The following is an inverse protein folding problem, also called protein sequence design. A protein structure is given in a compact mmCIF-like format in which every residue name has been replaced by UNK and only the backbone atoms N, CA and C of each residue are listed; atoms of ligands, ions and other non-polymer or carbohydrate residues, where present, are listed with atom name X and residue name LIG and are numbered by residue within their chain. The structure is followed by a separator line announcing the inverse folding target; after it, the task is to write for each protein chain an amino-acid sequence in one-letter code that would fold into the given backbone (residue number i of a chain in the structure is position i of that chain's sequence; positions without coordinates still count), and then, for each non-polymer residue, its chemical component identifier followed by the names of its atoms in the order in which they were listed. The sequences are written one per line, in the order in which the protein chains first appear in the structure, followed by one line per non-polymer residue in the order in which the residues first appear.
data_IF_868730402087
#
_entry.id   IF_868730402087
#
_cell.length_a   1.000
_cell.length_b   1.000
_cell.length_c   1.000
_cell.angle_alpha   90.00
_cell.angle_beta   90.00
_cell.angle_gamma   90.00
#
_symmetry.space_group_name_H-M   'P 1'
#
loop_
_entity.id
_entity.type
_entity.pdbx_description
1 polymer ?
#
# COMPACT_ATOMS: atom_id res chain seq x y z
N UNK A 1 15.23 14.26 -10.13
CA UNK A 1 15.19 13.17 -10.53
C UNK A 1 14.05 13.28 -11.56
N UNK A 2 14.21 13.47 -12.99
CA UNK A 2 13.40 13.34 -13.62
C UNK A 2 12.18 12.28 -13.99
N UNK A 3 12.62 11.14 -12.98
CA UNK A 3 11.93 9.37 -13.13
C UNK A 3 10.75 9.54 -12.21
N UNK A 4 10.95 9.85 -10.89
CA UNK A 4 10.04 10.58 -10.54
C UNK A 4 9.28 11.35 -10.18
N UNK A 5 9.77 13.00 -10.83
CA UNK A 5 8.50 13.67 -11.24
C UNK A 5 7.36 13.14 -12.40
N UNK A 6 8.62 12.26 -13.14
CA UNK A 6 7.42 11.79 -14.28
C UNK A 6 6.77 10.80 -13.65
N UNK A 7 6.47 9.92 -12.83
CA UNK A 7 5.78 8.93 -11.73
C UNK A 7 4.73 9.87 -11.23
N UNK A 8 4.70 11.01 -10.60
CA UNK A 8 4.12 11.91 -9.36
C UNK A 8 2.97 12.90 -10.98
N UNK A 9 3.65 12.44 -11.78
CA UNK A 9 3.05 13.06 -13.16
C UNK A 9 1.62 12.07 -13.91
N UNK A 10 2.18 11.05 -13.38
CA UNK A 10 1.59 9.95 -13.96
C UNK A 10 0.52 9.35 -13.07
N UNK A 11 1.03 9.69 -11.66
CA UNK A 11 -0.38 9.32 -10.95
C UNK A 11 -1.16 10.54 -10.79
N UNK A 12 -1.36 11.91 -10.67
CA UNK A 12 -2.04 12.77 -10.62
C UNK A 12 -3.05 12.37 -12.04
N UNK A 13 -2.18 12.20 -13.23
CA UNK A 13 -2.89 11.83 -13.97
C UNK A 13 -4.15 10.71 -14.36
N UNK A 14 -3.83 9.57 -13.58
CA UNK A 14 -4.70 8.69 -13.56
C UNK A 14 -6.22 8.89 -12.63
N UNK A 15 -5.46 9.88 -11.61
CA UNK A 15 -6.35 10.31 -10.52
C UNK A 15 -7.67 10.73 -11.12
N UNK A 16 -6.96 11.73 -11.87
CA UNK A 16 -7.85 13.14 -12.83
C UNK A 16 -8.52 11.91 -13.83
N UNK A 17 -8.13 11.13 -14.59
CA UNK A 17 -9.18 10.25 -15.33
C UNK A 17 -10.13 9.45 -14.47
N UNK A 18 -9.78 9.30 -13.23
CA UNK A 18 -11.14 8.36 -12.55
C UNK A 18 -10.57 6.83 -12.91
N UNK A 19 -9.30 6.28 -13.39
CA UNK A 19 -9.05 4.94 -13.36
C UNK A 19 -9.52 3.98 -12.31
N UNK A 20 -9.97 3.03 -13.12
CA UNK A 20 -11.01 1.80 -12.28
C UNK A 20 -10.28 0.83 -12.01
N UNK A 21 -9.05 0.35 -11.59
CA UNK A 21 -8.14 -0.17 -11.94
C UNK A 21 -6.75 0.06 -10.59
N UNK A 22 -7.55 -0.66 -9.30
CA UNK A 22 -6.55 -0.67 -8.27
C UNK A 22 -4.91 -0.61 -8.42
N UNK A 23 -4.64 -1.40 -9.12
CA UNK A 23 -3.46 -1.92 -9.46
C UNK A 23 -2.42 -1.01 -10.43
N UNK A 24 -3.42 -0.40 -11.22
CA UNK A 24 -2.76 0.56 -12.49
C UNK A 24 -2.61 1.87 -11.33
N UNK A 25 -3.75 2.71 -10.65
CA UNK A 25 -3.85 3.51 -9.76
C UNK A 25 -2.49 3.03 -8.63
N UNK A 26 -2.18 1.97 -8.19
CA UNK A 26 -1.05 2.04 -6.89
C UNK A 26 0.88 1.96 -7.53
N UNK A 27 0.11 1.85 -9.49
CA UNK A 27 1.79 1.38 -10.03
C UNK A 27 2.93 2.52 -10.00
N UNK A 28 2.05 3.99 -9.68
CA UNK A 28 3.31 5.25 -9.92
C UNK A 28 3.47 5.50 -8.99
N UNK A 29 3.32 5.05 -7.92
CA UNK A 29 3.68 5.45 -6.08
C UNK A 29 4.76 4.49 -5.65
N UNK A 30 4.45 2.81 -6.56
CA UNK A 30 4.79 2.23 -6.20
C UNK A 30 6.62 2.33 -6.54
N UNK A 31 6.39 2.71 -8.05
CA UNK A 31 7.34 3.12 -9.03
C UNK A 31 8.07 4.15 -8.30
N UNK A 32 7.65 4.91 -7.58
CA UNK A 32 8.61 5.90 -7.27
C UNK A 32 9.12 5.23 -5.52
N UNK A 33 8.76 4.38 -4.88
CA UNK A 33 9.07 3.81 -3.85
C UNK A 33 10.46 2.86 -4.23
N UNK A 34 10.27 2.06 -5.51
CA UNK A 34 11.44 1.46 -5.82
C UNK A 34 12.46 2.50 -6.29
N UNK A 35 12.41 3.36 -6.73
CA UNK A 35 13.34 4.48 -6.55
C UNK A 35 14.24 4.89 -5.70
N UNK A 36 13.26 4.57 -4.64
CA UNK A 36 13.61 5.44 -3.58
C UNK A 36 14.89 4.24 -2.67
N UNK A 37 14.54 3.14 -3.01
CA UNK A 37 15.07 1.96 -2.18
C UNK A 37 16.25 1.37 -3.48
N UNK A 38 16.22 1.82 -4.50
CA UNK A 38 17.00 1.26 -5.25
C UNK A 38 18.29 2.68 -5.75
N UNK A 39 18.79 2.43 -4.00
CA UNK A 39 19.82 4.12 -3.82
C UNK A 39 21.08 3.75 -4.35
N UNK A 40 21.47 4.76 -5.23
CA UNK A 40 23.08 4.43 -5.84
C UNK A 40 24.31 4.33 -5.43
N UNK A 41 23.83 4.60 -3.53
CA UNK A 41 25.24 4.05 -2.92
C UNK A 41 25.26 2.49 -2.93
N UNK A 42 24.36 1.87 -3.56
CA UNK A 42 24.93 0.16 -3.15
C UNK A 42 25.46 -0.18 -4.85
N UNK A 43 26.44 -0.99 -4.66
CA UNK A 43 27.59 -1.44 -5.25
C UNK A 43 26.91 -2.55 -5.96
N UNK A 44 25.87 -3.24 -5.58
CA UNK A 44 25.70 -4.78 -5.68
C UNK A 44 24.34 -4.65 -6.47
N UNK A 45 24.31 -5.05 -8.01
CA UNK A 45 23.21 -4.91 -8.75
C UNK A 45 22.04 -5.63 -7.98
N UNK A 46 22.08 -6.78 -7.45
CA UNK A 46 21.30 -7.76 -7.32
C UNK A 46 20.49 -7.03 -5.94
N UNK A 47 21.44 -6.85 -5.06
CA UNK A 47 21.08 -6.50 -3.60
C UNK A 47 19.76 -5.00 -4.21
N UNK A 48 20.42 -4.18 -4.88
CA UNK A 48 20.00 -3.00 -5.30
C UNK A 48 18.51 -3.01 -5.97
N UNK A 49 18.82 -4.32 -6.87
CA UNK A 49 17.22 -4.65 -7.17
C UNK A 49 16.20 -5.42 -6.50
N UNK A 50 17.08 -5.95 -5.39
CA UNK A 50 15.96 -6.76 -4.50
C UNK A 50 15.60 -5.97 -3.38
N UNK A 51 16.07 -4.55 -3.13
CA UNK A 51 15.52 -3.16 -2.56
C UNK A 51 14.49 -2.81 -3.01
N UNK A 52 15.24 -2.46 -4.58
CA UNK A 52 14.42 -1.94 -5.21
C UNK A 52 12.38 -2.82 -5.82
N UNK A 53 12.56 -4.10 -5.64
CA UNK A 53 11.39 -5.01 -5.82
C UNK A 53 10.59 -5.22 -4.09
N UNK A 54 11.12 -4.84 -2.83
CA UNK A 54 11.16 -4.69 -1.81
C UNK A 54 9.89 -3.59 -1.39
N UNK A 55 10.85 -2.10 -2.25
CA UNK A 55 10.35 -0.83 -1.88
C UNK A 55 8.74 -0.78 -3.21
N UNK A 56 9.06 -1.13 -4.25
CA UNK A 56 7.70 -1.38 -5.16
C UNK A 56 6.95 -1.64 -4.32
N UNK A 57 6.91 -3.57 -3.81
CA UNK A 57 5.82 -4.00 -3.34
C UNK A 57 5.38 -3.22 -1.68
N UNK A 58 6.11 -2.19 -0.70
CA UNK A 58 5.89 -1.71 0.33
C UNK A 58 5.31 -0.20 -0.12
N UNK A 59 5.55 0.20 -1.27
CA UNK A 59 5.16 1.41 -1.96
C UNK A 59 3.42 1.00 -2.64
N UNK A 60 3.15 -0.32 -3.62
CA UNK A 60 1.63 -0.66 -3.73
C UNK A 60 1.01 -1.01 -2.01
N UNK A 61 1.77 -1.60 -0.82
CA UNK A 61 0.62 -1.94 -0.23
C UNK A 61 0.34 -0.51 0.41
N UNK A 62 0.89 0.34 0.88
CA UNK A 62 0.66 1.58 1.60
C UNK A 62 -0.22 2.41 0.57
N UNK A 63 -0.34 2.32 -0.83
CA UNK A 63 -1.48 3.13 -1.31
C UNK A 63 -2.41 2.37 -1.61
N UNK A 64 -2.85 0.59 -1.52
CA UNK A 64 -3.83 0.55 -1.43
C UNK A 64 -4.82 0.12 0.02
N UNK A 65 -3.39 0.35 0.99
CA UNK A 65 -4.14 0.27 2.67
C UNK A 65 -4.89 1.55 3.15
N UNK A 66 -4.32 2.53 2.32
CA UNK A 66 -4.41 3.56 2.58
C UNK A 66 -6.29 4.14 1.88
N UNK A 67 -6.22 4.14 0.33
CA UNK A 67 -7.48 3.84 -0.31
C UNK A 67 -8.95 2.98 0.24
N UNK A 68 -8.70 2.12 1.21
CA UNK A 68 -9.17 1.27 1.91
C UNK A 68 -9.67 2.14 3.23
N UNK A 69 -8.76 2.56 4.23
CA UNK A 69 -8.99 3.13 5.16
C UNK A 69 -9.90 4.27 4.56
N UNK A 70 -9.35 5.33 3.99
CA UNK A 70 -10.03 6.44 3.36
C UNK A 70 -11.18 6.24 2.64
N UNK A 71 -11.75 5.21 2.10
CA UNK A 71 -12.83 4.71 1.59
C UNK A 71 -14.42 5.75 1.84
N UNK A 72 -14.66 5.63 3.24
CA UNK A 72 -15.55 6.51 3.69
C UNK A 72 -15.44 7.90 3.45
N UNK A 73 -14.31 8.55 3.99
CA UNK A 73 -14.00 10.23 3.78
C UNK A 73 -14.13 10.53 2.45
N UNK A 74 -13.67 10.06 1.69
CA UNK A 74 -13.49 9.59 0.18
C UNK A 74 -15.05 9.85 -0.74
N UNK A 75 -15.65 8.73 -0.36
CA UNK A 75 -17.07 8.75 -0.48
C UNK A 75 -18.12 10.22 -0.34
N UNK A 76 -17.86 10.43 1.10
CA UNK A 76 -18.40 11.13 1.40
C UNK A 76 -17.83 13.47 0.74
N UNK A 77 -16.83 13.50 0.68
CA UNK A 77 -15.81 14.12 0.15
C UNK A 77 -15.86 14.27 -1.51
N UNK A 78 -16.47 13.24 -2.26
CA UNK A 78 -16.45 13.09 -3.35
C UNK A 78 -15.38 13.13 -4.11
N UNK A 79 -14.40 13.13 -3.02
CA UNK A 79 -12.46 12.27 -3.89
C UNK A 79 -12.45 11.52 -4.70
N UNK A 80 -11.81 11.15 -5.17
CA UNK A 80 -11.36 9.96 -6.12
C UNK A 80 -10.87 8.98 -5.09
N UNK A 81 -11.15 7.69 -5.53
CA UNK A 81 -10.38 6.72 -4.64
C UNK A 81 -10.79 5.24 -5.56
N UNK A 82 -9.69 4.66 -5.86
CA UNK A 82 -9.49 3.88 -6.71
C UNK A 82 -10.63 2.42 -6.37
N UNK A 83 -10.92 2.41 -5.55
CA UNK A 83 -11.54 1.16 -4.77
C UNK A 83 -13.17 1.35 -4.96
N UNK A 84 -13.33 2.61 -4.87
CA UNK A 84 -15.00 3.25 -5.11
C UNK A 84 -14.97 3.12 -6.41
N UNK A 85 -14.14 3.42 -7.19
CA UNK A 85 -14.09 3.24 -8.95
C UNK A 85 -14.14 1.74 -9.34
N UNK A 86 -13.12 1.20 -9.09
CA UNK A 86 -13.22 -0.47 -9.41
C UNK A 86 -14.25 -1.08 -8.99
N UNK A 87 -15.21 -0.82 -7.81
CA UNK A 87 -15.74 -1.92 -7.65
C UNK A 87 -17.59 -0.62 -7.71
N UNK A 88 -17.40 -0.08 -8.49
CA UNK A 88 -18.60 0.59 -9.17
C UNK A 88 -19.35 1.26 -7.57
N UNK A 89 -18.78 2.15 -6.94
CA UNK A 89 -19.72 2.26 -5.94
C UNK A 89 -20.66 3.45 -6.27
N UNK A 90 -21.90 3.08 -5.90
CA UNK A 90 -23.14 3.64 -6.09
C UNK A 90 -23.62 4.65 -5.31
N UNK A 91 -23.37 4.94 -4.05
CA UNK A 91 -23.82 5.77 -3.01
C UNK A 91 -24.70 4.86 -2.08
N UNK A 92 -24.75 3.59 -2.29
CA UNK A 92 -25.27 3.13 -1.11
C UNK A 92 -23.97 3.05 -0.09
N UNK A 93 -24.56 2.10 1.01
CA UNK A 93 -24.16 2.17 2.95
C UNK A 93 -22.91 1.40 2.62
N UNK A 94 -21.75 2.77 2.53
CA UNK A 94 -20.41 2.47 2.43
C UNK A 94 -19.94 1.36 3.09
N UNK A 95 -20.65 0.90 4.39
CA UNK A 95 -20.18 -0.12 5.42
C UNK A 95 -20.16 -1.78 4.68
N UNK A 96 -21.41 -1.69 4.50
CA UNK A 96 -21.74 -2.87 3.38
C UNK A 96 -21.21 -2.46 2.44
N UNK A 97 -20.78 -1.76 1.30
CA UNK A 97 -19.64 -1.84 0.23
C UNK A 97 -17.95 -1.90 0.88
N UNK A 98 -17.27 -1.52 1.68
CA UNK A 98 -16.44 -1.47 2.35
C UNK A 98 -16.11 -3.33 2.70
N UNK A 99 -17.18 -3.53 3.46
CA UNK A 99 -17.09 -5.04 3.64
C UNK A 99 -17.42 -6.38 2.40
N UNK A 100 -17.64 -5.81 1.33
CA UNK A 100 -17.86 -6.75 -0.23
C UNK A 100 -16.53 -6.61 -0.66
N UNK A 101 -15.85 -5.43 -0.49
CA UNK A 101 -14.56 -4.99 -0.93
C UNK A 101 -13.27 -5.88 -0.03
N UNK A 102 -13.91 -6.08 0.87
CA UNK A 102 -12.52 -6.76 1.76
C UNK A 102 -11.16 -7.45 1.32
N UNK A 103 -12.73 -8.91 1.14
CA UNK A 103 -12.08 -10.29 0.53
C UNK A 103 -11.04 -9.35 -0.20
N UNK A 104 -11.12 -9.11 -1.79
CA UNK A 104 -10.11 -9.11 -2.96
C UNK A 104 -9.05 -7.91 -2.77
N UNK A 105 -9.24 -6.97 -1.57
CA UNK A 105 -8.85 -5.86 -1.69
C UNK A 105 -7.54 -6.43 -0.56
N UNK A 106 -7.76 -7.56 0.77
CA UNK A 106 -7.10 -8.21 1.54
C UNK A 106 -6.10 -9.06 0.94
N UNK A 107 -6.85 -10.32 -0.25
CA UNK A 107 -5.86 -11.16 -1.11
C UNK A 107 -4.55 -9.93 -2.09
N UNK A 108 -4.70 -8.80 -2.02
CA UNK A 108 -4.08 -8.25 -2.96
C UNK A 108 -2.66 -7.62 -1.84
N UNK A 109 -3.40 -7.12 -0.65
CA UNK A 109 -2.49 -6.50 0.19
C UNK A 109 -1.34 -7.28 0.63
N UNK A 110 -2.16 -8.91 0.68
CA UNK A 110 -1.48 -10.58 1.59
C UNK A 110 -0.20 -10.67 0.34
N UNK A 111 -0.86 -10.69 -0.65
CA UNK A 111 0.23 -10.97 -2.27
C UNK A 111 1.44 -9.76 -1.56
N UNK A 112 1.27 -8.44 -1.67
CA UNK A 112 2.20 -7.78 -1.60
C UNK A 112 3.06 -7.87 -0.21
N UNK A 113 2.76 -8.32 0.84
CA UNK A 113 3.15 -8.57 2.01
C UNK A 113 4.15 -9.36 1.98
N UNK A 114 4.08 -10.70 0.64
CA UNK A 114 4.63 -11.80 0.65
C UNK A 114 5.90 -11.46 -0.30
N UNK A 115 5.17 -10.76 -0.96
CA UNK A 115 6.58 -10.13 -2.14
C UNK A 115 7.64 -9.07 -0.76
N UNK A 116 7.24 -8.05 -0.08
CA UNK A 116 8.58 -7.75 0.85
C UNK A 116 9.09 -8.53 1.61
N UNK A 117 8.30 -9.63 1.91
CA UNK A 117 8.53 -10.53 3.13
C UNK A 117 9.99 -11.45 2.14
N UNK A 118 9.84 -12.20 1.11
CA UNK A 118 10.66 -12.62 0.13
C UNK A 118 11.90 -11.93 -0.35
N UNK A 119 11.96 -10.43 -0.05
CA UNK A 119 12.70 -9.51 -1.05
C UNK A 119 13.64 -9.43 0.15
N UNK A 120 13.37 -9.22 1.67
CA UNK A 120 14.03 -9.23 3.06
C UNK A 120 14.24 -10.20 3.52
N UNK A 121 14.23 -10.75 3.23
CA UNK A 121 14.54 -12.51 3.26
C UNK A 121 15.85 -12.71 2.35
N UNK A 122 15.96 -12.39 0.70
CA UNK A 122 16.82 -12.63 -0.18
C UNK A 122 18.19 -11.36 0.98
N UNK A 123 17.76 -10.21 1.35
CA UNK A 123 18.89 -9.13 1.32
C UNK A 123 20.20 -9.59 2.20
N UNK A 124 19.21 -10.60 3.06
CA UNK A 124 20.03 -10.90 4.21
C UNK A 124 20.62 -9.74 5.50
N UNK A 125 19.69 -8.93 5.91
CA UNK A 125 19.66 -7.79 6.61
C UNK A 125 20.33 -8.53 8.49
N UNK A 126 21.74 -8.24 8.95
CA UNK A 126 21.73 -8.47 9.90
C UNK A 126 21.66 -7.66 10.76
N UNK A 127 22.24 -6.15 10.34
CA UNK A 127 21.99 -5.11 11.17
C UNK A 127 20.46 -4.89 11.59
N UNK A 128 20.64 -4.14 12.70
CA UNK A 128 19.28 -3.65 13.45
C UNK A 128 17.55 -4.99 13.21
N UNK A 129 18.09 -6.00 12.80
CA UNK A 129 17.10 -7.27 12.24
C UNK A 129 16.34 -7.43 13.38
N UNK A 130 16.17 -7.43 14.44
CA UNK A 130 15.06 -7.77 15.22
C UNK A 130 13.96 -6.51 15.19
N UNK A 131 14.55 -4.84 14.95
CA UNK A 131 13.23 -4.32 14.51
C UNK A 131 13.17 -4.41 13.58
N UNK A 132 13.32 -4.56 12.54
CA UNK A 132 12.94 -4.54 10.88
C UNK A 132 11.88 -5.73 10.97
N UNK A 133 12.35 -6.77 11.75
CA UNK A 133 11.24 -8.50 11.66
C UNK A 133 10.16 -7.75 12.68
N UNK A 134 10.16 -6.80 13.51
CA UNK A 134 8.93 -6.74 14.00
C UNK A 134 7.95 -5.72 13.00
N UNK A 135 8.58 -4.41 12.43
CA UNK A 135 7.93 -3.88 11.18
C UNK A 135 7.67 -4.48 10.21
N UNK A 136 8.09 -5.87 9.59
CA UNK A 136 7.78 -6.39 8.57
C UNK A 136 6.61 -7.70 9.11
N UNK A 137 7.03 -8.70 10.44
CA UNK A 137 6.04 -9.57 10.15
C UNK A 137 4.94 -8.99 11.31
N UNK A 138 5.44 -8.46 11.93
CA UNK A 138 4.57 -8.06 12.88
C UNK A 138 3.77 -6.82 12.70
N UNK A 139 4.78 -5.28 12.22
CA UNK A 139 4.09 -3.94 11.91
C UNK A 139 2.60 -4.08 10.97
N UNK A 140 3.50 -4.85 9.70
CA UNK A 140 2.55 -4.74 8.15
C UNK A 140 1.36 -5.51 8.75
N UNK A 141 1.38 -6.59 9.40
CA UNK A 141 0.13 -7.53 9.77
C UNK A 141 -0.63 -7.14 10.45
N UNK A 142 -0.38 -6.42 11.40
CA UNK A 142 -0.99 -5.76 12.36
C UNK A 142 -1.83 -4.40 11.66
N UNK A 143 -0.85 -3.83 11.10
CA UNK A 143 -1.95 -2.36 10.68
C UNK A 143 -3.34 -3.05 9.49
N UNK A 144 -2.66 -3.37 8.74
CA UNK A 144 -3.78 -4.50 7.79
C UNK A 144 -4.95 -4.97 8.38
N UNK A 145 -4.80 -5.96 9.17
CA UNK A 145 -5.83 -6.33 9.79
C UNK A 145 -6.86 -5.29 10.96
N UNK A 146 -6.01 -4.25 11.34
CA UNK A 146 -6.51 -3.53 12.02
C UNK A 146 -7.34 -2.25 10.96
N UNK A 147 -6.91 -1.97 9.72
CA UNK A 147 -7.63 -1.22 8.83
C UNK A 147 -8.44 -1.93 8.43
N UNK A 148 -8.13 -3.09 7.86
CA UNK A 148 -9.56 -4.07 7.06
C UNK A 148 -11.01 -4.74 8.12
N UNK A 149 -10.33 -4.81 9.63
CA UNK A 149 -11.63 -5.14 10.30
C UNK A 149 -11.82 -4.13 10.95
N UNK A 150 -11.79 -2.71 10.73
CA UNK A 150 -12.35 -1.76 11.48
C UNK A 150 -11.80 -1.26 12.56
N UNK A 151 -11.04 -2.61 13.95
CA UNK A 151 -10.62 -2.47 15.08
C UNK A 151 -9.86 -0.84 15.32
N UNK A 152 -10.16 0.17 14.73
CA UNK A 152 -9.35 1.31 14.86
C UNK A 152 -10.18 2.22 15.28
N UNK A 153 -11.28 2.47 15.37
CA UNK A 153 -12.31 3.91 15.16
C UNK A 153 -12.87 3.36 16.89
N UNK A 154 -12.96 2.60 17.57
CA UNK A 154 -13.48 2.24 19.28
C UNK A 154 -13.04 2.53 19.87
N UNK A 155 -11.68 2.56 20.56
CA UNK A 155 -10.70 2.25 21.37
C UNK A 155 -10.04 2.80 21.83
N UNK A 156 -9.76 3.94 22.05
CA UNK A 156 -9.40 4.91 22.06
C UNK A 156 -9.35 5.39 23.81
N UNK A 157 -10.39 4.53 24.29
CA UNK A 157 -10.20 4.38 25.84
C UNK A 157 -9.85 3.45 26.50
N UNK A 158 -8.88 3.26 27.50
CA UNK A 158 -9.09 2.13 28.31
C UNK A 158 -7.61 1.25 27.65
N UNK A 159 -6.67 1.54 28.18
CA UNK A 159 -5.88 0.57 29.23
C UNK A 159 -5.23 1.01 30.49
N UNK A 160 -5.21 1.10 31.72
CA UNK A 160 -4.92 1.39 32.71
C UNK A 160 -3.56 0.84 33.11
#
# INVERSE_FOLDING_TARGET
CASIEGHLKNLAQLEKNGCDSMDEAAEPFAAIMRELFECGHIKDESERKTLGWMGYNLGRWIYILDAYDDMEEDAKQKSYNPLLSQYEFDGADIKSFKEKTREPVNFSLTYTMSEIEKAYLLIGIEKNKGILDNILYSGLIVKTDKVLRGRGKENGKESI
#
